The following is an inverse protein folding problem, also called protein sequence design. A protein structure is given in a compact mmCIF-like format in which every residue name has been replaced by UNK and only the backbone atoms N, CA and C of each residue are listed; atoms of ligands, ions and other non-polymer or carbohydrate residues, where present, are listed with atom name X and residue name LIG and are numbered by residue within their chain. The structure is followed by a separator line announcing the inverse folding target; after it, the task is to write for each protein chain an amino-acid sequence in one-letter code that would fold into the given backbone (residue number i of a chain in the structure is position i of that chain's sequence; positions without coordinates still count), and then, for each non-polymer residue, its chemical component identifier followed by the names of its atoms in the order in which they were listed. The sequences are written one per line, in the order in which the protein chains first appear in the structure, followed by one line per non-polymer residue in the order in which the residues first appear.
data_IF_845869194068
#
_entry.id   IF_845869194068
#
_cell.length_a   1.000
_cell.length_b   1.000
_cell.length_c   1.000
_cell.angle_alpha   90.00
_cell.angle_beta   90.00
_cell.angle_gamma   90.00
#
_symmetry.space_group_name_H-M   'P 1'
#
loop_
_entity.id
_entity.type
_entity.pdbx_description
1 polymer ?
#
# COMPACT_ATOMS: atom_id res chain seq x y z
N UNK A 1 -8.45 2.32 -22.59
CA UNK A 1 -7.72 2.62 -21.48
C UNK A 1 -6.49 3.12 -21.80
N UNK A 2 -6.04 4.07 -21.62
CA UNK A 2 -4.52 4.48 -22.11
C UNK A 2 -4.00 4.04 -20.57
N UNK A 3 -2.72 3.00 -20.41
CA UNK A 3 -1.19 3.33 -19.47
C UNK A 3 -0.47 4.13 -19.76
N UNK A 4 0.21 4.53 -19.46
CA UNK A 4 1.31 5.26 -19.75
C UNK A 4 2.61 4.43 -18.59
N UNK A 5 2.38 4.57 -17.41
CA UNK A 5 3.28 3.52 -16.56
C UNK A 5 2.63 2.63 -16.05
N UNK A 6 2.78 1.16 -16.81
CA UNK A 6 2.56 -0.02 -16.35
C UNK A 6 3.59 -1.10 -15.53
N UNK A 7 4.32 -0.08 -15.01
CA UNK A 7 5.46 -1.25 -13.90
C UNK A 7 4.56 -0.89 -12.83
N UNK A 8 4.39 -2.32 -11.89
CA UNK A 8 4.00 -2.13 -10.66
C UNK A 8 5.25 -2.54 -9.79
N UNK A 9 5.76 -1.36 -8.52
CA UNK A 9 6.87 -1.76 -8.09
C UNK A 9 6.53 -1.95 -6.43
N UNK A 10 4.92 -1.36 -6.32
CA UNK A 10 4.72 -1.60 -4.85
C UNK A 10 3.67 -2.33 -5.30
N UNK A 11 2.86 -3.62 -4.89
CA UNK A 11 1.90 -4.41 -4.73
C UNK A 11 1.94 -5.78 -3.95
N UNK A 12 0.54 -6.55 -3.52
CA UNK A 12 0.31 -7.45 -2.96
C UNK A 12 1.56 -8.27 -2.77
N UNK A 13 1.77 -8.79 -3.54
CA UNK A 13 2.40 -9.70 -3.61
C UNK A 13 4.47 -9.68 -4.24
N UNK A 14 4.62 -8.68 -3.59
CA UNK A 14 5.92 -8.16 -4.09
C UNK A 14 6.49 -8.65 -2.72
N UNK A 15 8.21 -8.80 -3.05
CA UNK A 15 8.57 -9.04 -2.42
C UNK A 15 9.13 -8.38 -1.33
N UNK A 16 9.75 -8.84 -0.05
CA UNK A 16 9.75 -8.11 1.28
C UNK A 16 10.55 -6.84 0.92
N UNK A 17 11.87 -6.80 0.13
CA UNK A 17 12.48 -5.64 -0.45
C UNK A 17 12.78 -5.51 -1.82
N UNK A 18 13.39 -4.69 -2.44
CA UNK A 18 13.82 -4.59 -3.88
C UNK A 18 14.99 -3.45 -3.71
N UNK A 19 15.86 -3.86 -4.84
CA UNK A 19 17.05 -3.01 -5.04
C UNK A 19 16.62 -2.60 -6.36
N UNK A 20 16.31 -1.18 -6.48
CA UNK A 20 16.27 -0.94 -8.02
C UNK A 20 17.34 0.57 -8.27
N UNK A 21 16.82 1.00 -9.82
CA UNK A 21 17.66 2.36 -10.43
C UNK A 21 19.28 1.65 -10.14
N UNK A 22 19.63 3.12 -10.18
CA UNK A 22 21.23 2.71 -10.64
C UNK A 22 21.81 1.77 -12.48
N UNK A 23 21.78 2.72 -13.09
CA UNK A 23 22.27 2.40 -14.39
C UNK A 23 23.83 1.98 -14.56
N UNK A 24 24.33 0.93 -14.54
CA UNK A 24 25.86 0.89 -14.94
C UNK A 24 26.59 1.70 -15.66
N UNK A 25 27.40 2.08 -15.29
CA UNK A 25 28.38 2.77 -16.52
C UNK A 25 28.08 2.70 -18.07
N UNK A 26 27.95 1.50 -18.29
CA UNK A 26 27.55 1.42 -19.68
C UNK A 26 26.28 1.26 -20.49
N UNK A 27 25.28 2.19 -19.07
CA UNK A 27 23.78 2.53 -19.50
C UNK A 27 23.02 1.31 -19.89
N UNK A 28 23.64 -0.19 -19.62
CA UNK A 28 22.57 -1.24 -19.58
C UNK A 28 21.47 -1.05 -18.56
N UNK A 29 19.89 -1.21 -18.81
CA UNK A 29 18.64 -1.58 -17.89
C UNK A 29 19.09 -3.32 -17.43
N UNK A 30 19.15 -3.45 -16.06
CA UNK A 30 19.23 -4.72 -15.75
C UNK A 30 17.85 -5.02 -14.96
N UNK A 31 17.02 -4.20 -14.48
CA UNK A 31 15.95 -4.91 -13.67
C UNK A 31 14.91 -5.40 -14.77
N UNK A 32 14.53 -6.85 -14.88
CA UNK A 32 13.55 -7.75 -15.33
C UNK A 32 12.21 -7.13 -15.68
N UNK A 33 11.81 -6.20 -16.96
CA UNK A 33 10.78 -5.67 -17.11
C UNK A 33 9.65 -7.14 -17.25
N UNK A 34 9.48 -7.37 -18.54
CA UNK A 34 9.10 -8.82 -18.95
C UNK A 34 9.55 -9.78 -20.11
N UNK A 35 9.41 -10.98 -20.08
CA UNK A 35 9.51 -11.83 -21.14
C UNK A 35 9.35 -11.77 -22.51
N UNK A 36 10.53 -11.66 -23.57
CA UNK A 36 10.48 -11.39 -24.57
C UNK A 36 11.15 -11.46 -25.54
N UNK A 37 10.04 -12.65 -26.23
CA UNK A 37 11.08 -13.68 -26.80
C UNK A 37 11.86 -12.78 -28.22
N UNK A 38 11.02 -12.32 -28.56
CA UNK A 38 11.66 -11.42 -29.88
C UNK A 38 13.15 -10.37 -29.64
N UNK A 39 13.79 -10.34 -28.37
CA UNK A 39 14.83 -9.96 -27.99
C UNK A 39 15.98 -10.80 -27.77
N UNK A 40 17.12 -10.53 -28.54
CA UNK A 40 18.38 -11.17 -28.16
C UNK A 40 18.32 -12.30 -26.68
N UNK A 41 18.08 -11.44 -25.62
CA UNK A 41 18.53 -11.94 -24.41
C UNK A 41 17.01 -12.48 -23.86
N UNK A 42 15.86 -12.34 -24.80
CA UNK A 42 14.44 -13.25 -24.24
C UNK A 42 13.97 -12.31 -23.21
N UNK A 43 14.50 -11.54 -22.98
CA UNK A 43 13.87 -10.39 -22.05
C UNK A 43 14.14 -8.96 -22.48
N UNK A 44 12.81 -8.49 -21.79
CA UNK A 44 13.30 -6.55 -21.45
C UNK A 44 14.04 -6.19 -20.30
N UNK A 45 14.59 -4.95 -20.12
CA UNK A 45 14.97 -4.68 -18.61
C UNK A 45 14.76 -3.03 -18.74
N UNK A 46 14.55 -2.83 -17.88
CA UNK A 46 13.90 -1.36 -17.35
C UNK A 46 15.26 -0.83 -16.30
N UNK A 47 15.21 0.34 -16.35
CA UNK A 47 15.56 1.06 -15.06
C UNK A 47 14.66 1.90 -14.42
N UNK A 48 15.08 1.77 -12.95
CA UNK A 48 13.28 3.02 -12.51
C UNK A 48 14.21 3.93 -12.28
N UNK A 49 13.01 4.87 -12.67
CA UNK A 49 13.32 6.24 -12.82
C UNK A 49 12.84 7.14 -11.77
N UNK A 50 11.51 6.57 -10.71
CA UNK A 50 11.03 7.32 -9.76
C UNK A 50 11.09 7.91 -8.68
N UNK A 51 10.52 7.97 -7.96
CA UNK A 51 11.16 8.49 -6.22
C UNK A 51 10.94 8.00 -5.08
N UNK A 52 9.91 6.69 -5.43
CA UNK A 52 9.90 6.01 -4.05
C UNK A 52 10.98 5.09 -4.17
N UNK A 53 11.48 4.43 -2.69
CA UNK A 53 12.26 3.85 -1.87
C UNK A 53 13.48 4.81 -1.35
N UNK A 54 14.19 4.43 -1.10
CA UNK A 54 15.38 5.50 0.18
C UNK A 54 16.66 5.16 -0.94
N UNK A 55 17.42 5.77 -0.95
CA UNK A 55 18.61 5.80 -1.60
C UNK A 55 19.30 5.19 -0.81
N UNK A 56 20.25 3.71 -1.52
CA UNK A 56 21.35 3.14 -1.06
C UNK A 56 22.68 2.81 -1.28
N UNK A 57 22.99 3.94 -2.44
CA UNK A 57 24.36 4.10 -2.51
C UNK A 57 25.31 4.41 -1.54
N UNK A 58 24.86 5.26 -0.63
CA UNK A 58 26.21 5.42 0.98
C UNK A 58 26.39 4.18 1.31
N UNK A 59 27.53 3.83 1.64
CA UNK A 59 27.97 2.87 2.75
C UNK A 59 27.46 2.66 3.77
N UNK A 60 27.30 3.68 4.36
CA UNK A 60 26.17 3.49 5.90
C UNK A 60 25.07 2.40 5.60
N UNK A 61 24.35 3.43 4.33
CA UNK A 61 23.30 3.21 4.09
C UNK A 61 23.00 1.52 3.56
N UNK A 62 23.95 1.04 2.68
CA UNK A 62 24.25 -0.41 2.64
C UNK A 62 24.28 -0.81 4.05
N UNK A 63 24.98 -0.44 5.02
CA UNK A 63 25.27 -1.09 5.98
C UNK A 63 23.84 -1.74 6.98
N UNK A 64 23.25 -0.79 7.35
CA UNK A 64 22.11 -0.62 7.63
C UNK A 64 20.95 -1.30 7.29
N UNK A 65 20.74 -1.36 5.97
CA UNK A 65 19.79 -2.26 5.10
C UNK A 65 20.56 -3.85 4.85
N UNK A 66 21.91 -4.15 5.13
CA UNK A 66 22.25 -5.56 5.14
C UNK A 66 22.18 -6.32 6.30
N UNK A 67 22.33 -5.26 7.65
CA UNK A 67 21.86 -5.78 8.96
C UNK A 67 20.24 -5.49 8.92
N UNK A 68 19.39 -5.43 8.37
CA UNK A 68 18.17 -5.50 8.80
C UNK A 68 17.25 -6.24 8.18
N UNK A 69 18.02 -6.41 6.58
CA UNK A 69 17.65 -8.16 6.44
C UNK A 69 18.37 -8.84 6.29
N UNK A 70 19.62 -9.44 6.80
CA UNK A 70 20.77 -10.35 7.17
C UNK A 70 21.30 -10.86 5.56
N UNK A 71 21.52 -9.98 5.40
CA UNK A 71 22.03 -9.77 3.59
C UNK A 71 22.92 -9.41 3.18
N UNK A 72 23.97 -9.87 3.88
CA UNK A 72 25.85 -9.01 3.48
C UNK A 72 26.53 -8.94 1.99
N UNK A 73 25.10 -9.34 0.81
CA UNK A 73 25.05 -8.83 -0.27
C UNK A 73 25.08 -8.03 -0.95
N UNK A 74 24.12 -6.64 0.15
CA UNK A 74 24.17 -5.44 0.05
C UNK A 74 25.30 -4.44 -0.02
N UNK A 75 26.28 -5.17 0.84
CA UNK A 75 27.62 -4.79 1.34
C UNK A 75 28.68 -4.45 0.19
N UNK A 76 28.29 -5.63 -0.55
CA UNK A 76 29.30 -6.39 -1.27
C UNK A 76 29.11 -6.17 -2.93
N UNK A 77 27.78 -6.43 -3.06
CA UNK A 77 27.83 -6.07 -4.35
C UNK A 77 28.00 -4.16 -5.11
N UNK A 78 28.76 -5.20 -6.18
CA UNK A 78 29.21 -3.97 -7.42
C UNK A 78 28.30 -3.60 -8.17
N UNK A 79 27.05 -3.53 -8.40
CA UNK A 79 25.63 -3.54 -8.64
C UNK A 79 24.57 -2.76 -8.07
N UNK A 80 25.33 -2.13 -6.83
CA UNK A 80 24.51 -0.84 -6.11
C UNK A 80 25.91 0.30 -6.46
N UNK A 81 24.65 1.25 -7.03
CA UNK A 81 25.47 2.20 -7.13
C UNK A 81 24.78 3.94 -6.57
N UNK A 82 25.52 5.10 -6.41
CA UNK A 82 25.06 6.19 -5.88
C UNK A 82 23.32 6.37 -6.56
N UNK A 83 22.86 6.21 -7.46
CA UNK A 83 21.38 6.71 -7.95
C UNK A 83 20.81 4.91 -7.23
N UNK A 84 20.99 3.93 -6.70
CA UNK A 84 19.77 2.66 -6.56
C UNK A 84 19.49 3.66 -5.15
N UNK A 85 18.32 2.54 -5.11
CA UNK A 85 17.29 2.18 -4.35
C UNK A 85 16.62 1.34 -3.73
N UNK A 86 16.46 1.10 -2.35
CA UNK A 86 15.90 0.69 -1.48
C UNK A 86 14.39 0.82 -1.42
N UNK A 87 13.47 -0.68 -1.97
CA UNK A 87 11.93 -0.20 -1.47
C UNK A 87 11.77 -1.65 -0.41
N UNK A 88 10.96 -1.06 0.43
CA UNK A 88 10.53 -2.27 1.31
C UNK A 88 9.03 -1.80 1.69
N UNK A 89 8.25 -2.47 2.33
CA UNK A 89 7.12 -2.67 2.69
C UNK A 89 6.24 -2.05 1.28
N UNK A 90 6.42 -3.46 0.69
CA UNK A 90 5.72 -2.78 -0.93
C UNK A 90 4.36 -2.80 -0.81
N UNK A 91 3.76 -3.94 0.04
CA UNK A 91 2.41 -3.88 -0.36
C UNK A 91 1.36 -2.91 0.18
N UNK A 92 0.02 -2.78 -0.59
CA UNK A 92 -0.54 -1.27 -0.33
C UNK A 92 -0.82 -1.13 1.20
N UNK A 93 -1.47 -2.30 1.48
CA UNK A 93 -1.91 -2.59 3.18
C UNK A 93 -0.76 -2.17 4.28
N UNK A 94 0.15 -2.77 4.17
CA UNK A 94 1.42 -2.51 5.24
C UNK A 94 1.66 -0.98 4.93
N UNK A 95 1.71 -0.38 3.85
CA UNK A 95 2.37 0.98 3.43
C UNK A 95 1.41 2.03 4.29
N UNK A 96 -0.30 1.98 3.60
CA UNK A 96 -0.98 2.24 4.17
C UNK A 96 -1.53 2.15 5.78
N UNK A 97 -1.19 1.09 5.90
CA UNK A 97 -1.36 0.90 8.18
C UNK A 97 -0.06 1.48 8.77
N UNK A 98 1.38 1.72 8.38
CA UNK A 98 2.23 2.78 9.04
C UNK A 98 2.02 3.71 8.35
N UNK A 99 1.15 4.32 7.59
CA UNK A 99 0.72 6.26 7.67
C UNK A 99 -0.41 5.98 8.18
N UNK A 100 -1.27 5.59 8.33
CA UNK A 100 -2.38 6.08 9.58
C UNK A 100 -3.09 4.53 9.96
N UNK A 101 -2.12 4.05 11.02
CA UNK A 101 -2.34 3.07 12.59
C UNK A 101 -3.49 2.75 13.19
N UNK A 102 -4.38 4.32 12.78
CA UNK A 102 -5.35 4.35 13.36
C UNK A 102 -6.65 3.73 12.86
N UNK A 103 -6.87 3.79 11.42
CA UNK A 103 -7.40 3.15 10.38
C UNK A 103 -7.46 1.06 10.41
N UNK A 104 -8.19 0.75 10.32
CA UNK A 104 -8.83 -0.94 10.01
C UNK A 104 -8.80 -0.77 8.41
N UNK A 105 -8.12 -1.95 7.81
CA UNK A 105 -8.10 -1.76 6.62
C UNK A 105 -8.68 -3.01 5.70
N UNK A 106 -9.32 -2.63 4.91
CA UNK A 106 -10.57 -3.68 3.77
C UNK A 106 -8.98 -4.97 3.60
N UNK A 107 -9.48 -6.12 3.52
CA UNK A 107 -8.90 -7.09 3.37
C UNK A 107 -8.85 -7.37 1.86
N UNK A 108 -9.03 -6.24 0.76
CA UNK A 108 -9.21 -6.41 -0.49
C UNK A 108 -8.91 -5.29 -1.05
N UNK A 109 -7.92 -5.24 -1.81
CA UNK A 109 -6.84 -3.81 -2.05
C UNK A 109 -7.22 -4.02 -3.61
N UNK A 110 -8.00 -3.09 -4.35
CA UNK A 110 -8.06 -3.48 -6.03
C UNK A 110 -7.45 -2.53 -6.57
N UNK A 111 -6.61 -3.06 -8.08
CA UNK A 111 -5.98 -1.84 -8.85
C UNK A 111 -7.21 -1.25 -9.40
N UNK A 112 -6.78 -0.05 -9.96
CA UNK A 112 -7.35 0.72 -10.79
C UNK A 112 -6.03 1.59 -11.41
N UNK A 113 -6.62 2.27 -12.92
CA UNK A 113 -5.82 3.06 -13.80
C UNK A 113 -6.36 4.57 -13.57
N UNK A 114 -5.87 5.20 -13.00
CA UNK A 114 -6.05 6.89 -13.04
C UNK A 114 -4.74 7.29 -13.39
N UNK A 115 -5.21 8.70 -14.15
CA UNK A 115 -4.37 9.34 -15.07
C UNK A 115 -2.78 8.76 -15.51
N UNK A 116 -2.92 7.33 -16.27
CA UNK A 116 -2.06 6.91 -17.01
C UNK A 116 -1.14 5.58 -15.94
N UNK A 117 -1.14 6.02 -14.86
CA UNK A 117 -0.82 4.95 -13.99
C UNK A 117 -1.81 3.51 -13.29
N UNK A 118 -0.83 2.81 -12.87
CA UNK A 118 -1.92 1.68 -11.96
C UNK A 118 -2.25 2.54 -10.14
N UNK A 119 -2.69 2.55 -10.04
CA UNK A 119 -3.14 2.79 -8.71
C UNK A 119 -3.90 1.74 -7.68
N UNK A 120 -3.23 1.32 -6.52
CA UNK A 120 -4.06 0.20 -5.41
C UNK A 120 -4.90 1.40 -4.71
N UNK A 121 -6.34 0.96 -4.34
CA UNK A 121 -7.43 1.53 -3.42
C UNK A 121 -7.13 0.70 -2.08
N UNK A 122 -7.33 1.16 -1.05
CA UNK A 122 -7.25 0.95 0.12
C UNK A 122 -8.45 1.14 1.10
N UNK A 123 -9.73 0.19 0.99
CA UNK A 123 -10.79 1.58 2.02
C UNK A 123 -9.85 0.85 3.14
N UNK A 124 -10.57 2.09 3.90
CA UNK A 124 -10.30 2.24 5.41
C UNK A 124 -11.42 2.72 6.21
N UNK A 125 -11.49 2.09 7.64
CA UNK A 125 -12.52 1.85 8.56
C UNK A 125 -11.96 3.49 9.33
N UNK A 126 -12.74 3.60 10.18
CA UNK A 126 -13.07 4.34 11.37
C UNK A 126 -13.62 3.45 12.23
N UNK A 127 -13.24 3.00 13.65
CA UNK A 127 -13.88 2.07 14.08
C UNK A 127 -13.83 2.75 15.64
N UNK A 128 -14.90 2.31 16.69
CA UNK A 128 -15.16 2.88 17.90
C UNK A 128 -15.45 1.52 18.47
N UNK A 129 -15.64 1.17 20.25
CA UNK A 129 -16.13 0.35 20.76
C UNK A 129 -16.85 0.73 22.07
N UNK A 130 -16.91 2.17 21.63
CA UNK A 130 -17.29 2.86 22.54
C UNK A 130 -18.95 3.74 22.37
N UNK A 131 -19.73 2.96 21.44
CA UNK A 131 -21.08 3.39 20.87
C UNK A 131 -22.22 3.09 21.68
N UNK A 132 -23.16 4.36 22.49
CA UNK A 132 -23.50 3.42 23.47
C UNK A 132 -24.74 2.56 23.11
N UNK A 133 -25.29 2.06 23.91
CA UNK A 133 -26.42 1.25 23.17
C UNK A 133 -26.52 0.08 22.69
N UNK A 134 -25.39 -0.24 21.64
CA UNK A 134 -24.53 -1.35 21.13
C UNK A 134 -23.99 -2.27 21.38
N UNK A 135 -24.37 -3.68 20.65
CA UNK A 135 -23.70 -4.45 21.05
C UNK A 135 -22.76 -4.62 19.84
N UNK A 136 -21.34 -5.02 21.15
CA UNK A 136 -20.04 -5.50 20.28
C UNK A 136 -19.63 -6.32 19.39
N UNK A 137 -19.12 -6.73 18.47
CA UNK A 137 -18.51 -7.85 18.00
C UNK A 137 -17.05 -7.95 17.84
N UNK A 138 -16.86 -9.08 17.31
CA UNK A 138 -15.46 -9.22 17.32
C UNK A 138 -15.33 -9.17 15.58
N UNK A 139 -14.54 -8.22 15.33
CA UNK A 139 -14.20 -7.61 13.92
C UNK A 139 -13.60 -9.04 13.05
N UNK A 140 -12.79 -9.38 13.29
CA UNK A 140 -12.36 -10.70 12.94
C UNK A 140 -13.30 -12.07 12.46
N UNK A 141 -13.83 -12.23 13.52
CA UNK A 141 -15.03 -13.32 13.50
C UNK A 141 -16.43 -12.82 12.27
N UNK A 142 -16.55 -11.37 12.28
CA UNK A 142 -17.73 -10.56 11.67
C UNK A 142 -16.88 -10.60 9.48
N UNK A 143 -16.06 -10.53 9.39
CA UNK A 143 -14.94 -10.61 7.84
C UNK A 143 -14.82 -12.06 7.68
N UNK A 144 -14.49 -12.55 8.64
CA UNK A 144 -13.66 -14.15 8.35
C UNK A 144 -14.64 -14.99 7.34
N UNK A 145 -14.41 -15.69 6.09
CA UNK A 145 -14.93 -16.39 5.57
C UNK A 145 -15.28 -17.78 6.10
N UNK A 146 -16.61 -18.17 6.31
CA UNK A 146 -17.17 -19.28 7.09
C UNK A 146 -16.36 -20.70 6.56
N UNK A 147 -15.29 -20.39 5.28
CA UNK A 147 -14.48 -21.34 4.90
C UNK A 147 -12.94 -21.73 5.56
N UNK A 148 -12.73 -20.56 6.48
CA UNK A 148 -11.35 -20.68 6.87
C UNK A 148 -11.19 -20.22 8.36
N UNK A 149 -11.34 -20.99 8.95
CA UNK A 149 -11.18 -20.59 10.23
C UNK A 149 -10.02 -20.68 10.50
N UNK A 150 -9.71 -19.13 10.80
CA UNK A 150 -8.00 -18.52 11.59
C UNK A 150 -8.58 -18.62 13.07
N UNK A 151 -7.77 -19.82 13.30
CA UNK A 151 -7.75 -19.86 15.22
C UNK A 151 -6.38 -19.14 15.32
N UNK A 152 -6.49 -17.68 15.43
CA UNK A 152 -5.41 -17.31 16.66
C UNK A 152 -6.22 -16.26 17.89
N UNK A 153 -5.53 -15.90 18.80
CA UNK A 153 -6.34 -15.77 20.06
C UNK A 153 -7.21 -14.26 19.59
N UNK A 154 -8.11 -14.59 20.17
CA UNK A 154 -9.22 -13.24 20.11
C UNK A 154 -8.88 -12.57 20.67
N UNK A 155 -7.55 -11.29 20.43
CA UNK A 155 -7.77 -10.28 21.67
C UNK A 155 -8.52 -9.11 21.85
N UNK A 156 -9.21 -8.54 23.15
CA UNK A 156 -10.08 -8.04 23.53
C UNK A 156 -9.92 -6.49 22.46
N UNK A 157 -9.13 -6.01 21.88
CA UNK A 157 -9.14 -5.01 21.03
C UNK A 157 -9.55 -4.88 19.74
N UNK A 158 -10.19 -6.65 19.23
CA UNK A 158 -10.80 -6.26 18.02
C UNK A 158 -12.44 -6.36 18.26
N UNK A 159 -12.96 -6.06 19.32
CA UNK A 159 -14.26 -5.87 19.67
C UNK A 159 -14.71 -4.28 19.08
N UNK A 160 -15.84 -3.78 18.47
CA UNK A 160 -16.27 -2.91 17.73
C UNK A 160 -17.43 -3.22 18.15
N UNK A 161 -17.82 -1.80 18.02
CA UNK A 161 -19.77 -1.54 18.47
C UNK A 161 -19.99 -0.35 17.14
N UNK A 162 -18.79 0.04 16.60
CA UNK A 162 -18.79 1.03 15.06
C UNK A 162 -17.85 1.09 14.53
N UNK A 163 -18.09 1.26 13.04
CA UNK A 163 -17.39 1.06 11.82
C UNK A 163 -18.39 1.87 10.78
N UNK A 164 -17.45 2.79 10.18
CA UNK A 164 -18.07 3.31 8.73
C UNK A 164 -16.65 3.45 7.60
N UNK A 165 -16.67 3.35 6.78
CA UNK A 165 -15.63 3.90 5.64
C UNK A 165 -15.67 4.51 5.29
N UNK A 166 -14.88 5.33 6.37
CA UNK A 166 -15.07 7.02 6.02
C UNK A 166 -13.21 7.63 5.42
N UNK A 167 -12.48 6.86 4.69
CA UNK A 167 -11.15 6.59 4.07
C UNK A 167 -11.27 6.32 2.94
N UNK A 168 -10.75 6.68 1.65
CA UNK A 168 -10.21 5.55 0.69
C UNK A 168 -8.50 5.93 0.76
N UNK A 169 -7.66 5.19 0.75
CA UNK A 169 -6.19 4.91 0.62
C UNK A 169 -5.86 5.30 -0.85
N UNK A 170 -4.78 5.30 -1.56
CA UNK A 170 -4.65 5.50 -3.15
C UNK A 170 -2.90 5.47 -2.63
N UNK A 171 -2.71 4.33 -3.25
CA UNK A 171 -1.28 4.45 -3.39
C UNK A 171 -0.39 3.78 -4.93
N UNK A 172 0.12 4.58 -5.35
CA UNK A 172 0.47 5.00 -6.41
C UNK A 172 1.74 3.22 -6.87
N UNK A 173 1.13 2.34 -7.75
CA UNK A 173 1.79 1.22 -7.80
C UNK A 173 2.75 1.52 -8.37
N UNK A 174 3.82 2.91 -8.68
CA UNK A 174 4.88 2.53 -9.49
C UNK A 174 6.08 3.20 -8.11
N UNK A 175 5.63 3.91 -7.34
CA UNK A 175 6.40 5.03 -6.68
C UNK A 175 6.02 4.43 -5.53
N UNK A 176 4.59 4.21 -4.59
CA UNK A 176 4.04 4.07 -3.71
C UNK A 176 4.07 5.01 -2.88
N UNK A 177 3.73 6.30 -3.40
CA UNK A 177 3.24 6.98 -2.43
C UNK A 177 1.96 6.89 -2.37
N UNK A 178 1.62 7.31 -1.16
CA UNK A 178 0.19 7.20 -0.49
C UNK A 178 -0.83 8.36 0.19
N UNK A 179 -1.78 8.71 -0.66
CA UNK A 179 -2.67 9.32 -0.19
C UNK A 179 -4.00 9.36 0.12
N UNK A 180 -4.57 9.86 1.49
CA UNK A 180 -5.56 9.37 1.70
C UNK A 180 -6.55 10.62 2.11
N UNK A 181 -7.73 10.19 1.21
CA UNK A 181 -8.98 11.05 1.02
C UNK A 181 -9.82 10.33 1.81
N UNK A 182 -10.60 11.87 2.59
CA UNK A 182 -12.01 11.58 3.47
C UNK A 182 -13.05 10.79 2.36
N UNK A 183 -13.87 10.25 2.66
CA UNK A 183 -14.96 8.86 1.68
C UNK A 183 -15.80 9.61 2.79
N UNK A 184 -16.20 9.83 3.87
CA UNK A 184 -17.75 10.10 4.53
C UNK A 184 -17.00 11.22 5.70
N UNK A 185 -17.26 12.61 5.20
CA UNK A 185 -16.80 14.11 5.92
C UNK A 185 -17.87 14.02 7.08
N UNK A 186 -19.46 13.43 7.21
CA UNK A 186 -19.87 12.95 8.15
C UNK A 186 -19.57 12.21 9.55
N UNK A 187 -18.83 11.39 9.41
CA UNK A 187 -18.19 10.44 10.79
C UNK A 187 -17.49 11.26 11.80
N UNK A 188 -18.09 11.47 12.58
CA UNK A 188 -17.28 11.96 14.22
C UNK A 188 -16.10 11.56 14.49
N UNK A 189 -15.80 10.47 14.04
CA UNK A 189 -14.06 9.52 14.45
C UNK A 189 -13.51 9.74 13.36
N UNK A 190 -14.34 9.88 12.56
CA UNK A 190 -12.85 10.21 11.77
C UNK A 190 -12.50 12.05 11.42
N UNK A 191 -13.41 13.23 11.87
CA UNK A 191 -13.28 14.36 12.19
C UNK A 191 -12.36 14.48 13.30
N UNK A 192 -12.13 13.67 14.28
CA UNK A 192 -11.37 13.25 15.57
C UNK A 192 -9.74 13.12 15.30
N UNK A 193 -9.77 12.38 14.62
CA UNK A 193 -8.39 11.89 13.94
C UNK A 193 -7.84 13.07 12.98
N UNK A 194 -8.47 13.94 12.14
CA UNK A 194 -8.19 14.74 11.37
C UNK A 194 -7.67 15.91 12.71
N UNK A 195 -8.36 16.00 13.77
CA UNK A 195 -7.49 17.01 14.22
C UNK A 195 -6.68 16.64 15.15
N UNK A 196 -6.35 15.54 15.03
CA UNK A 196 -5.14 14.61 15.92
C UNK A 196 -4.22 15.22 15.03
N UNK A 197 -4.28 14.52 13.70
CA UNK A 197 -3.35 14.42 12.51
C UNK A 197 -3.67 15.68 11.10
N UNK A 198 -3.75 16.58 11.47
CA UNK A 198 -4.12 18.08 10.66
C UNK A 198 -3.07 17.06 9.17
N UNK A 199 -4.34 17.89 8.24
CA UNK A 199 -3.51 17.42 6.77
C UNK A 199 -3.03 15.74 6.34
N UNK A 200 -3.00 15.09 7.10
CA UNK A 200 -3.02 13.95 6.52
C UNK A 200 -4.20 13.30 5.93
N UNK A 201 -5.06 13.38 6.13
CA UNK A 201 -6.59 12.70 5.49
C UNK A 201 -7.17 14.36 4.25
N UNK A 202 -6.64 14.17 3.48
CA UNK A 202 -7.41 15.49 2.29
C UNK A 202 -8.75 14.91 2.37
N UNK A 203 -9.41 15.83 2.58
CA UNK A 203 -10.71 16.24 2.26
C UNK A 203 -11.31 16.01 0.89
N UNK A 204 -12.68 15.30 0.58
CA UNK A 204 -13.24 15.84 -0.44
C UNK A 204 -13.21 16.18 -1.92
N UNK A 205 -12.88 17.91 -1.56
CA UNK A 205 -12.82 18.78 -2.80
C UNK A 205 -11.10 18.30 -2.77
N UNK A 206 -10.40 17.90 -2.24
CA UNK A 206 -9.02 17.60 -2.89
C UNK A 206 -8.95 15.86 -3.60
N UNK A 207 -10.31 15.36 -3.67
CA UNK A 207 -9.81 14.36 -4.30
C UNK A 207 -10.37 13.98 -5.71
N UNK A 208 -8.84 13.62 -6.74
CA UNK A 208 -9.16 13.80 -7.96
C UNK A 208 -10.68 13.35 -8.73
N UNK A 209 -10.76 13.94 -9.59
CA UNK A 209 -12.57 13.29 -10.02
C UNK A 209 -12.48 11.96 -10.71
N UNK A 210 -10.91 11.33 -11.18
CA UNK A 210 -10.69 10.46 -12.03
C UNK A 210 -11.07 9.18 -11.10
N UNK A 211 -10.33 9.31 -9.70
CA UNK A 211 -10.35 7.93 -8.74
C UNK A 211 -12.48 8.19 -8.57
N UNK A 212 -13.12 8.57 -8.54
CA UNK A 212 -14.49 8.57 -8.10
C UNK A 212 -15.54 7.25 -8.70
N UNK A 213 -15.24 7.49 -10.09
CA UNK A 213 -15.75 5.92 -10.77
C UNK A 213 -15.29 4.99 -10.55
N UNK A 214 -14.49 4.66 -10.10
CA UNK A 214 -14.24 3.67 -9.28
C UNK A 214 -13.77 3.01 -7.65
N UNK A 215 -14.74 4.23 -7.09
CA UNK A 215 -15.16 4.14 -5.76
C UNK A 215 -16.39 2.53 -5.54
N UNK A 216 -15.44 1.57 -5.33
CA UNK A 216 -16.31 0.47 -4.94
C UNK A 216 -17.24 -0.04 -3.31
N UNK A 217 -17.98 -0.87 -3.34
CA UNK A 217 -18.74 -0.96 -2.03
C UNK A 217 -17.55 -2.01 -1.62
N UNK A 218 -17.07 -1.32 -0.12
CA UNK A 218 -16.19 -2.57 0.32
C UNK A 218 -15.97 -3.86 1.01
N UNK A 219 -15.72 -4.70 0.13
CA UNK A 219 -15.85 -6.58 0.63
C UNK A 219 -15.97 -6.35 2.28
N UNK A 220 -15.74 -6.31 3.53
CA UNK A 220 -15.39 -6.37 4.87
C UNK A 220 -16.81 -5.47 5.16
N UNK A 221 -16.91 -4.85 4.73
CA UNK A 221 -18.45 -3.73 5.11
C UNK A 221 -19.43 -4.97 4.55
N UNK A 222 -19.80 -5.04 3.55
CA UNK A 222 -20.86 -5.87 2.77
C UNK A 222 -20.48 -7.35 3.79
N UNK A 223 -19.95 -8.09 4.54
CA UNK A 223 -19.46 -8.93 5.20
C UNK A 223 -20.05 -8.88 6.10
N UNK A 224 -19.59 -7.44 7.00
CA UNK A 224 -20.50 -6.99 8.66
C UNK A 224 -21.78 -7.27 8.68
N UNK A 225 -22.38 -6.41 7.08
CA UNK A 225 -24.00 -6.19 6.88
C UNK A 225 -24.88 -7.32 6.86
N UNK A 226 -23.83 -8.59 6.77
CA UNK A 226 -25.15 -10.15 6.71
C UNK A 226 -25.55 -10.82 7.65
N UNK A 227 -24.37 -9.95 8.95
CA UNK A 227 -24.47 -10.43 10.06
C UNK A 227 -25.70 -10.17 11.14
#
# INVERSE_FOLDING_TARGET
LQIDQPRVYFGEDSPEYSIVGGNPDDGTARELDYPDDTAPNRQRNNTYDGTGGVPVGSPLNRALFAIKYQEPNIMLSNLINDQSRIMWDRDPKTVVGKVAPWLRLDNDPYPVVVGGRIKWIVDGYTTSNSYPFSSRVTLNEAISDSTLTRTGPNLPKDQINYIRNSVKAVVDAYDGTVNLYGWDESDPVLKTWEKVFPGVVKAESGRPADILPHGRYPEDAFKIQRM
#
